data_IF_803891807638
#
_entry.id   IF_803891807638
#
_cell.length_a   1.000
_cell.length_b   1.000
_cell.length_c   1.000
_cell.angle_alpha   90.00
_cell.angle_beta   90.00
_cell.angle_gamma   90.00
#
_symmetry.space_group_name_H-M   'P 1'
#
loop_
_entity.id
_entity.type
_entity.pdbx_description
1 polymer ?
#
# COMPACT_ATOMS: atom_id res chain seq x y z
N UNK A 1 -12.54 -15.55 36.28
CA UNK A 1 -11.35 -15.18 35.84
C UNK A 1 -10.87 -15.67 34.19
N UNK A 2 -11.70 -16.42 33.52
CA UNK A 2 -11.15 -17.34 32.23
C UNK A 2 -12.29 -16.58 31.29
N UNK A 3 -13.03 -15.67 31.83
CA UNK A 3 -13.75 -14.82 30.63
C UNK A 3 -12.85 -13.61 29.90
N UNK A 4 -12.14 -13.10 30.93
CA UNK A 4 -11.62 -11.73 30.29
C UNK A 4 -10.35 -12.17 29.17
N UNK A 5 -10.02 -13.17 28.79
CA UNK A 5 -9.31 -13.57 27.70
C UNK A 5 -10.02 -13.34 26.35
N UNK A 6 -10.88 -13.85 26.04
CA UNK A 6 -11.56 -13.77 24.81
C UNK A 6 -12.27 -12.43 24.09
N UNK A 7 -11.84 -11.05 24.77
CA UNK A 7 -11.50 -9.54 24.30
C UNK A 7 -10.46 -9.15 24.05
N UNK A 8 -9.18 -10.48 23.49
CA UNK A 8 -8.16 -9.93 22.87
C UNK A 8 -9.02 -9.59 21.79
N UNK A 9 -8.84 -8.58 21.18
CA UNK A 9 -9.20 -8.30 19.64
C UNK A 9 -8.33 -8.99 18.72
N UNK A 10 -8.49 -9.53 18.20
CA UNK A 10 -8.01 -10.11 17.45
C UNK A 10 -7.55 -9.52 16.08
N UNK A 11 -6.98 -8.33 16.30
CA UNK A 11 -6.58 -7.32 15.19
C UNK A 11 -5.54 -8.35 14.67
N UNK A 12 -6.08 -8.35 13.07
CA UNK A 12 -4.91 -8.85 12.23
C UNK A 12 -4.80 -8.27 11.11
N UNK A 13 -3.24 -8.87 11.27
CA UNK A 13 -2.22 -7.67 10.06
C UNK A 13 -2.84 -8.40 8.72
N UNK A 14 -3.63 -7.37 7.90
CA UNK A 14 -3.64 -8.01 6.88
C UNK A 14 -2.41 -7.98 5.57
N UNK A 15 -1.80 -6.86 5.70
CA UNK A 15 -0.94 -6.28 4.50
C UNK A 15 0.30 -5.33 5.36
N UNK A 16 1.34 -5.31 4.82
CA UNK A 16 2.16 -4.04 5.05
C UNK A 16 2.71 -3.92 4.11
N UNK A 17 2.96 -2.46 3.94
CA UNK A 17 3.39 -1.94 2.78
C UNK A 17 4.84 -1.05 3.90
N UNK A 18 6.33 -1.12 3.09
CA UNK A 18 7.41 -0.17 3.55
C UNK A 18 8.15 0.12 2.64
N UNK A 19 8.86 1.28 2.42
CA UNK A 19 9.61 1.86 1.09
C UNK A 19 10.68 1.34 1.22
N UNK A 20 11.41 1.13 0.23
CA UNK A 20 12.86 0.74 0.30
C UNK A 20 13.79 1.84 0.83
N UNK A 21 13.20 3.26 0.57
CA UNK A 21 14.05 4.53 0.77
C UNK A 21 13.89 4.52 2.44
N UNK A 22 14.73 4.45 3.16
CA UNK A 22 15.16 4.74 4.52
C UNK A 22 15.78 6.26 4.88
N UNK A 23 15.71 6.43 5.78
CA UNK A 23 15.67 7.84 6.97
C UNK A 23 17.57 7.41 6.95
N UNK A 24 18.38 8.11 6.68
CA UNK A 24 19.86 8.51 7.07
C UNK A 24 19.94 9.10 8.89
N UNK A 25 19.19 9.94 9.02
CA UNK A 25 19.16 10.84 10.46
C UNK A 25 18.85 10.12 11.33
N UNK A 26 19.60 9.83 13.03
CA UNK A 26 19.09 9.33 13.87
C UNK A 26 17.94 10.05 14.30
N UNK A 27 17.85 11.50 14.01
CA UNK A 27 16.22 12.21 14.55
C UNK A 27 15.16 11.55 13.98
N UNK A 28 14.89 11.01 12.57
CA UNK A 28 13.86 10.52 11.89
C UNK A 28 13.01 9.66 12.65
N UNK A 29 13.25 8.44 13.93
CA UNK A 29 12.68 7.34 14.70
C UNK A 29 12.15 7.96 15.40
N UNK A 30 12.78 9.18 16.79
CA UNK A 30 12.11 10.11 17.45
C UNK A 30 10.79 10.96 16.51
N UNK A 31 11.34 11.85 15.58
CA UNK A 31 10.06 12.23 15.02
C UNK A 31 9.10 11.42 14.45
N UNK A 32 9.25 10.35 13.75
CA UNK A 32 8.12 9.53 13.78
C UNK A 32 7.55 8.73 14.60
N UNK A 33 8.06 8.47 15.87
CA UNK A 33 7.65 8.01 17.23
C UNK A 33 6.14 9.27 17.84
N UNK A 34 6.87 10.32 17.84
CA UNK A 34 6.39 11.52 18.20
C UNK A 34 5.38 11.68 17.65
N UNK A 35 5.40 11.80 15.96
CA UNK A 35 4.03 11.91 14.85
C UNK A 35 3.30 10.50 15.48
N UNK A 36 3.53 9.41 15.44
CA UNK A 36 2.73 8.30 16.08
C UNK A 36 1.99 8.70 17.03
N UNK A 37 2.55 9.36 18.23
CA UNK A 37 1.63 9.79 19.43
C UNK A 37 0.54 10.89 18.98
N UNK A 38 1.05 11.76 18.17
CA UNK A 38 -0.06 12.97 17.81
C UNK A 38 -1.26 11.99 17.05
N UNK A 39 -1.14 11.20 16.05
CA UNK A 39 -1.46 10.62 15.59
C UNK A 39 -2.95 9.81 16.38
N UNK A 40 -2.61 8.86 17.49
CA UNK A 40 -3.06 8.23 18.66
C UNK A 40 -4.00 9.04 18.83
N UNK A 41 -3.54 10.31 19.77
CA UNK A 41 -4.45 11.27 20.40
C UNK A 41 -5.68 11.65 19.65
N UNK A 42 -5.38 12.28 18.06
CA UNK A 42 -6.19 13.08 17.51
C UNK A 42 -7.07 11.98 16.98
N UNK A 43 -6.92 10.19 16.32
CA UNK A 43 -7.83 9.80 15.88
C UNK A 43 -8.94 9.14 17.32
N UNK A 44 -8.34 9.33 18.21
CA UNK A 44 -9.40 8.86 19.36
C UNK A 44 -10.63 10.05 19.22
N UNK A 45 -10.41 11.41 19.18
CA UNK A 45 -11.22 12.98 19.16
C UNK A 45 -11.56 13.11 17.98
N UNK A 46 -11.15 11.65 16.84
CA UNK A 46 -12.04 11.85 15.29
C UNK A 46 -13.36 11.37 15.84
N UNK A 47 -14.56 12.05 15.35
CA UNK A 47 -16.22 11.51 15.01
C UNK A 47 -16.51 10.88 13.85
N UNK A 48 -15.75 10.29 12.90
CA UNK A 48 -15.67 9.50 11.72
C UNK A 48 -14.58 8.85 11.77
N UNK A 49 -13.77 8.72 12.36
CA UNK A 49 -12.41 7.70 12.61
C UNK A 49 -11.36 7.95 11.57
N UNK A 50 -11.62 8.95 10.89
CA UNK A 50 -10.46 9.29 9.95
C UNK A 50 -9.70 10.45 10.51
N UNK A 51 -8.61 10.34 10.05
CA UNK A 51 -7.37 11.34 10.36
C UNK A 51 -6.58 11.77 9.47
N UNK A 52 -6.39 12.67 8.88
CA UNK A 52 -5.17 13.05 8.36
C UNK A 52 -4.87 14.48 8.72
N UNK A 53 -3.16 14.01 8.55
CA UNK A 53 -2.34 15.48 9.39
C UNK A 53 -0.98 15.29 8.86
N UNK A 54 -0.31 16.32 9.17
CA UNK A 54 1.59 16.78 8.78
C UNK A 54 1.29 16.90 9.93
N UNK A 55 3.07 16.33 10.64
CA UNK A 55 3.88 16.33 11.77
C UNK A 55 5.00 17.00 11.28
N UNK A 56 5.42 18.23 11.52
CA UNK A 56 6.50 18.51 10.82
C UNK A 56 6.84 18.29 9.42
N UNK A 57 7.60 17.46 9.23
CA UNK A 57 7.91 16.75 7.64
C UNK A 57 7.17 15.14 7.33
N UNK A 58 6.63 14.51 8.26
CA UNK A 58 5.50 14.05 8.16
C UNK A 58 4.10 14.27 7.57
N UNK A 59 3.77 13.79 6.51
CA UNK A 59 2.13 12.90 6.49
C UNK A 59 1.90 11.99 7.10
N UNK A 60 0.59 11.84 8.04
CA UNK A 60 0.26 10.53 8.37
C UNK A 60 -1.53 10.61 7.99
N UNK A 61 -1.85 9.60 7.63
CA UNK A 61 -3.28 9.25 7.35
C UNK A 61 -3.91 8.18 8.29
N UNK A 62 -4.83 7.91 9.30
CA UNK A 62 -5.32 6.87 9.84
C UNK A 62 -7.12 6.79 9.97
N UNK A 63 -7.46 5.69 9.27
CA UNK A 63 -8.54 4.95 9.18
C UNK A 63 -9.18 4.07 9.98
N UNK A 64 -10.22 4.24 10.58
CA UNK A 64 -10.95 3.20 11.48
C UNK A 64 -11.70 2.35 11.12
N UNK A 65 -12.16 1.31 10.72
CA UNK A 65 -13.33 0.69 10.04
C UNK A 65 -14.59 0.76 10.94
N UNK A 66 -15.62 1.31 10.29
CA UNK A 66 -17.22 2.23 10.37
C UNK A 66 -17.89 1.36 11.76
N UNK A 67 -17.42 0.43 11.95
CA UNK A 67 -17.78 -0.36 13.52
C UNK A 67 -16.69 -0.14 14.86
N UNK A 68 -15.63 0.99 14.80
CA UNK A 68 -14.90 1.70 15.49
C UNK A 68 -14.79 3.01 16.28
N UNK A 69 -15.03 3.32 17.26
CA UNK A 69 -14.76 4.81 17.48
C UNK A 69 -13.58 5.09 18.62
N UNK A 70 -14.07 6.27 18.76
CA UNK A 70 -12.96 6.73 20.31
C UNK A 70 -11.98 5.58 20.42
N UNK A 71 -12.38 5.11 21.07
CA UNK A 71 -11.35 4.53 22.32
C UNK A 71 -11.05 3.22 21.42
N UNK A 72 -11.41 2.57 21.12
CA UNK A 72 -11.52 0.75 20.31
C UNK A 72 -10.76 1.64 18.85
N UNK A 73 -11.19 2.62 18.01
CA UNK A 73 -10.07 3.36 17.21
C UNK A 73 -9.03 3.75 17.97
N UNK A 74 -8.16 4.22 18.57
CA UNK A 74 -7.44 4.78 19.35
C UNK A 74 -6.92 2.88 19.01
N UNK A 75 -7.18 2.38 19.97
CA UNK A 75 -6.44 1.01 20.49
C UNK A 75 -6.36 0.06 18.84
N UNK A 76 -6.74 -0.12 18.26
CA UNK A 76 -6.25 -0.39 16.73
C UNK A 76 -5.45 0.15 16.08
N UNK A 77 -5.65 1.53 16.07
CA UNK A 77 -4.31 2.80 15.57
C UNK A 77 -2.91 2.05 16.57
N UNK A 78 -3.04 2.15 17.55
CA UNK A 78 -1.96 1.64 18.20
C UNK A 78 -1.25 0.54 17.79
N UNK A 79 -1.93 -0.22 18.10
CA UNK A 79 -1.51 -2.02 17.28
C UNK A 79 -0.49 -1.71 15.60
N UNK A 80 -1.53 -0.59 14.99
CA UNK A 80 -1.12 -0.52 13.55
C UNK A 80 0.39 0.23 13.83
N UNK A 81 0.65 1.07 14.42
CA UNK A 81 1.82 1.89 15.06
C UNK A 81 3.44 0.94 15.35
N UNK A 82 2.50 0.10 16.50
CA UNK A 82 3.60 -0.88 16.41
C UNK A 82 4.28 -1.61 15.82
N UNK A 83 3.11 -2.65 15.07
CA UNK A 83 4.14 -3.22 13.41
C UNK A 83 4.03 -2.37 12.67
N UNK A 84 4.36 -0.78 12.36
CA UNK A 84 4.67 0.34 11.37
C UNK A 84 6.09 -0.10 12.07
N UNK A 85 6.47 0.14 13.47
CA UNK A 85 7.94 0.61 13.88
C UNK A 85 8.54 -0.62 14.07
N UNK A 86 8.13 -1.48 14.50
CA UNK A 86 9.16 -3.04 14.03
C UNK A 86 9.17 -3.30 13.15
N UNK A 87 8.39 -3.05 11.89
CA UNK A 87 8.17 -3.81 10.38
C UNK A 87 9.13 -2.71 9.86
N UNK A 88 9.02 -1.65 9.79
CA UNK A 88 9.47 -0.99 8.77
C UNK A 88 10.30 -0.15 8.93
N UNK A 89 10.77 -0.41 10.38
CA UNK A 89 11.75 0.27 11.17
C UNK A 89 12.18 2.46 10.30
N UNK A 90 13.40 1.89 9.59
CA UNK A 90 13.42 3.40 9.39
C UNK A 90 13.10 3.74 7.94
N UNK A 91 11.85 2.66 7.32
CA UNK A 91 11.87 3.40 6.21
C UNK A 91 10.86 4.75 5.91
N UNK A 92 11.48 5.48 5.08
CA UNK A 92 10.92 7.08 5.23
C UNK A 92 9.15 7.14 5.03
N UNK A 93 8.54 5.89 5.02
CA UNK A 93 7.26 5.75 3.96
C UNK A 93 6.56 4.15 4.37
N UNK A 94 5.51 3.98 5.04
CA UNK A 94 4.74 2.59 5.33
C UNK A 94 3.30 2.78 5.10
N UNK A 95 2.86 1.65 5.11
CA UNK A 95 1.22 1.61 4.93
C UNK A 95 1.21 0.43 6.09
N UNK A 96 0.38 0.54 7.04
CA UNK A 96 0.23 -1.09 7.47
C UNK A 96 -1.80 -1.42 7.45
N UNK A 97 -2.18 -2.49 7.17
CA UNK A 97 -4.23 -2.66 7.23
C UNK A 97 -4.13 -3.48 7.52
N UNK A 98 -4.74 -3.58 8.69
CA UNK A 98 -5.23 -4.59 9.58
C UNK A 98 -6.58 -4.65 9.38
N UNK A 99 -7.16 -5.62 9.84
CA UNK A 99 -8.64 -5.69 9.59
C UNK A 99 -9.82 -5.05 9.91
N UNK A 100 -9.55 -4.18 11.26
CA UNK A 100 -10.22 -3.15 11.97
C UNK A 100 -9.56 -1.64 11.17
N UNK A 101 -8.81 -1.10 10.75
CA UNK A 101 -8.12 -0.16 10.83
C UNK A 101 -6.80 -0.19 9.94
N UNK A 102 -6.54 1.06 9.43
CA UNK A 102 -5.54 1.20 8.54
C UNK A 102 -4.86 2.30 8.73
N UNK A 103 -3.31 2.26 8.97
CA UNK A 103 -2.66 4.03 8.67
C UNK A 103 -1.22 3.70 7.92
N UNK A 104 -1.16 5.04 7.31
CA UNK A 104 -0.03 5.41 6.12
C UNK A 104 1.02 6.51 6.84
N UNK A 105 1.82 6.54 6.48
CA UNK A 105 3.20 7.44 6.94
C UNK A 105 3.80 8.13 5.90
N UNK A 106 4.26 8.74 5.63
CA UNK A 106 5.31 9.41 4.68
C UNK A 106 5.98 10.90 4.94
N UNK A 107 7.31 10.39 5.09
CA UNK A 107 8.14 11.75 5.04
C UNK A 107 9.08 11.99 3.83
N UNK A 108 9.40 13.44 3.83
CA UNK A 108 9.70 14.19 2.81
C UNK A 108 11.20 14.23 2.69
N UNK A 109 11.71 13.76 3.96
CA UNK A 109 13.06 14.11 4.12
C UNK A 109 14.12 13.12 3.61
N UNK A 110 14.08 13.54 2.16
CA UNK A 110 15.02 13.19 1.18
C UNK A 110 16.28 13.62 1.72
N UNK A 111 17.19 13.90 2.84
CA UNK A 111 18.00 14.79 2.97
C UNK A 111 19.20 14.17 2.97
N UNK A 112 19.74 13.52 2.04
CA UNK A 112 21.42 12.50 1.75
C UNK A 112 21.13 11.84 0.45
N UNK A 113 20.04 11.59 -0.44
CA UNK A 113 20.27 10.89 -1.55
C UNK A 113 19.71 11.61 -2.87
N UNK A 114 20.39 11.84 -3.70
CA UNK A 114 19.77 12.01 -4.99
C UNK A 114 18.94 11.03 -5.31
N UNK A 115 17.58 10.76 -4.56
CA UNK A 115 16.46 10.09 -4.88
C UNK A 115 15.56 10.37 -6.01
N UNK A 116 16.20 9.95 -7.08
CA UNK A 116 15.54 10.64 -8.22
C UNK A 116 13.69 10.22 -8.15
N UNK A 117 13.20 11.54 -8.12
CA UNK A 117 12.01 12.32 -7.46
C UNK A 117 10.56 11.33 -9.23
N UNK A 118 10.77 10.34 -8.63
CA UNK A 118 9.24 9.89 -9.62
C UNK A 118 8.08 10.19 -8.88
N UNK A 119 7.88 11.46 -8.52
CA UNK A 119 6.68 12.13 -7.93
C UNK A 119 5.55 11.83 -9.49
N UNK A 120 4.75 11.01 -9.24
CA UNK A 120 3.91 10.40 -10.08
C UNK A 120 3.23 11.67 -11.27
N UNK A 121 3.19 11.48 -12.36
CA UNK A 121 2.41 11.60 -13.53
C UNK A 121 1.55 10.41 -14.10
N UNK A 122 0.70 10.39 -14.14
CA UNK A 122 -0.42 9.26 -14.32
C UNK A 122 -0.37 9.57 -15.59
N UNK A 123 0.71 8.30 -16.42
CA UNK A 123 0.28 8.10 -17.70
C UNK A 123 1.32 6.84 -17.45
N UNK A 124 0.48 5.79 -17.78
CA UNK A 124 1.25 4.44 -17.73
C UNK A 124 2.69 3.98 -17.59
N UNK A 125 2.95 4.44 -16.05
CA UNK A 125 4.32 3.88 -15.91
C UNK A 125 4.04 2.24 -15.06
N UNK A 126 4.50 1.53 -16.31
CA UNK A 126 5.03 0.20 -15.75
C UNK A 126 5.93 0.38 -14.68
N UNK A 127 5.54 -0.47 -13.47
CA UNK A 127 6.30 -0.87 -12.27
C UNK A 127 6.89 -1.78 -12.48
N UNK A 128 8.55 -1.50 -12.91
CA UNK A 128 9.07 -2.72 -13.06
C UNK A 128 9.31 -3.76 -12.19
N UNK A 129 8.53 -4.77 -11.71
CA UNK A 129 8.92 -5.80 -11.16
C UNK A 129 8.96 -7.31 -11.80
N UNK A 130 10.31 -7.25 -12.08
CA UNK A 130 10.90 -8.46 -12.92
C UNK A 130 10.23 -9.94 -13.21
N UNK A 131 9.42 -10.19 -12.27
CA UNK A 131 8.39 -11.59 -12.58
C UNK A 131 7.20 -10.98 -13.33
N UNK A 132 6.82 -9.56 -13.00
CA UNK A 132 4.87 -9.86 -12.99
C UNK A 132 5.14 -9.08 -14.82
N UNK A 133 6.29 -8.76 -15.47
CA UNK A 133 6.19 -8.06 -16.98
C UNK A 133 6.01 -8.87 -17.69
N UNK A 134 6.81 -10.21 -17.52
CA UNK A 134 6.99 -11.24 -18.46
C UNK A 134 6.00 -11.93 -18.59
N UNK A 135 4.99 -12.16 -17.59
CA UNK A 135 3.40 -12.87 -18.07
C UNK A 135 2.90 -11.94 -19.19
N UNK A 136 2.92 -10.59 -19.00
CA UNK A 136 2.55 -9.43 -20.00
C UNK A 136 2.83 -9.91 -21.75
N UNK A 137 4.01 -9.96 -21.71
CA UNK A 137 4.85 -10.19 -23.03
C UNK A 137 4.74 -11.22 -23.42
N UNK A 138 4.54 -12.61 -22.88
CA UNK A 138 3.89 -13.42 -23.40
C UNK A 138 2.57 -13.98 -23.63
N UNK A 139 1.76 -13.51 -23.08
CA UNK A 139 0.53 -13.20 -23.41
C UNK A 139 0.16 -12.80 -24.88
N UNK A 140 0.88 -11.62 -25.02
CA UNK A 140 0.94 -10.44 -26.24
C UNK A 140 1.12 -11.44 -27.06
N UNK A 141 2.27 -11.89 -27.37
CA UNK A 141 2.88 -12.81 -28.73
C UNK A 141 2.26 -13.91 -28.86
N UNK A 142 1.35 -14.70 -27.85
CA UNK A 142 0.66 -16.26 -28.12
C UNK A 142 -0.68 -15.63 -28.34
N UNK A 143 -1.63 -14.13 -28.51
CA UNK A 143 -2.59 -14.03 -28.28
C UNK A 143 -2.37 -13.43 -30.12
N UNK A 144 -1.63 -12.66 -30.73
CA UNK A 144 -0.74 -12.71 -32.12
C UNK A 144 -0.59 -13.67 -33.09
N UNK A 145 -0.10 -14.88 -32.55
CA UNK A 145 0.31 -15.82 -33.61
C UNK A 145 -1.51 -16.16 -33.18
N UNK A 146 -2.30 -16.82 -32.74
CA UNK A 146 -3.26 -16.99 -32.51
C UNK A 146 -4.40 -16.59 -33.76
N UNK A 147 -4.45 -15.34 -33.69
CA UNK A 147 -4.80 -14.57 -34.48
C UNK A 147 -4.54 -14.84 -35.91
N UNK A 148 -3.64 -14.61 -36.37
CA UNK A 148 -2.72 -14.89 -37.59
C UNK A 148 -2.91 -16.28 -38.15
N UNK A 149 -3.08 -17.61 -37.13
CA UNK A 149 -3.60 -18.90 -37.60
C UNK A 149 -4.79 -18.88 -37.99
N UNK A 150 -5.98 -18.12 -37.50
CA UNK A 150 -7.34 -17.65 -37.66
C UNK A 150 -7.27 -17.28 -38.75
N UNK A 151 -7.09 -16.16 -38.60
CA UNK A 151 -7.54 -15.12 -39.97
C UNK A 151 -6.49 -15.99 -41.23
N UNK A 152 -5.56 -16.51 -41.45
CA UNK A 152 -4.98 -17.80 -42.23
C UNK A 152 -6.32 -18.69 -42.81
N UNK A 153 -6.87 -19.54 -41.83
CA UNK A 153 -7.78 -20.51 -41.73
C UNK A 153 -8.70 -19.74 -42.70
N UNK A 154 -9.38 -18.52 -42.03
CA UNK A 154 -10.81 -17.92 -42.56
C UNK A 154 -10.30 -17.58 -43.92
N UNK A 155 -8.82 -17.30 -44.30
CA UNK A 155 -8.33 -16.35 -45.66
C UNK A 155 -8.67 -17.95 -46.43
N UNK A 156 -8.33 -18.99 -46.29
CA UNK A 156 -8.09 -20.50 -46.83
C UNK A 156 -9.55 -21.33 -47.36
N UNK A 157 -10.75 -20.71 -46.09
CA UNK A 157 -11.87 -21.70 -46.64
C UNK A 157 -12.24 -19.73 -47.57
N UNK A 158 -12.05 -18.95 -47.65
CA UNK A 158 -12.66 -18.12 -48.44
C UNK A 158 -12.13 -18.05 -49.94
N UNK A 159 -11.26 -18.60 -50.14
CA UNK A 159 -10.56 -19.12 -51.65
C UNK A 159 -11.04 -20.84 -51.54
N UNK A 160 -11.88 -20.93 -51.44
CA UNK A 160 -12.54 -22.07 -51.40
C UNK A 160 -13.82 -21.84 -52.36
N UNK A 161 -14.54 -21.00 -52.43
CA UNK A 161 -15.84 -20.67 -52.68
C UNK A 161 -15.88 -19.77 -53.84
N UNK A 162 -14.74 -19.41 -54.61
CA UNK A 162 -15.05 -18.89 -56.35
C UNK A 162 -14.69 -20.09 -56.84
N UNK A 163 -15.00 -20.89 -57.09
CA UNK A 163 -15.04 -22.00 -57.89
C UNK A 163 -16.41 -22.56 -58.23
N UNK A 164 -17.25 -22.42 -58.87
CA UNK A 164 -18.61 -22.72 -59.44
C UNK A 164 -18.98 -21.58 -60.32
#
# INVERSE_FOLDING_TARGET
ILISSLLACRVQLQHKTCSDSKADSSGFVELRDAAFAALESNVVSSANGFIDMIYESMHMVAQCGGNLEGCECGGCVNNAVQIAQDECGNSLSGEVYLDSCFISFSSNDNNGIPGNSNQGNETNQISTSSGRLVAIVVGVAAALLFVFMFFYFYRSSKRKSDGT
#
